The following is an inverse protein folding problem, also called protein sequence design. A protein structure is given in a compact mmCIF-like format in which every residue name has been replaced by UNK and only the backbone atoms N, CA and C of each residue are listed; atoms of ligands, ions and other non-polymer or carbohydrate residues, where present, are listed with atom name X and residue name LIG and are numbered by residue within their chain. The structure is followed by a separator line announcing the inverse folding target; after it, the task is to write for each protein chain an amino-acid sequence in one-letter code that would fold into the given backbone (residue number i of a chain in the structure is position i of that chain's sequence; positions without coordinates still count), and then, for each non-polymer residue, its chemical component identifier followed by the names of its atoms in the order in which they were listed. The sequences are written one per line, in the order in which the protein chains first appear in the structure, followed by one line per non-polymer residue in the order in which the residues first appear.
data_IF_786585047765
#
_entry.id   IF_786585047765
#
_cell.length_a   1.000
_cell.length_b   1.000
_cell.length_c   1.000
_cell.angle_alpha   90.00
_cell.angle_beta   90.00
_cell.angle_gamma   90.00
#
_symmetry.space_group_name_H-M   'P 1'
#
loop_
_entity.id
_entity.type
_entity.pdbx_description
1 polymer ?
#
# COMPACT_ATOMS: atom_id res chain seq x y z
N UNK A 1 -5.48 -5.22 29.96
CA UNK A 1 -5.06 -5.69 28.57
C UNK A 1 -5.36 -6.51 27.85
N UNK A 2 -5.55 -6.01 26.82
CA UNK A 2 -5.74 -7.38 25.70
C UNK A 2 -4.92 -8.82 25.81
N UNK A 3 -5.68 -9.95 26.38
CA UNK A 3 -4.44 -11.19 26.61
C UNK A 3 -4.01 -11.65 25.19
N UNK A 4 -3.15 -12.57 24.90
CA UNK A 4 -3.14 -12.79 23.15
C UNK A 4 -3.85 -13.48 22.42
N UNK A 5 -4.53 -14.33 23.35
CA UNK A 5 -5.58 -15.30 22.79
C UNK A 5 -6.63 -13.81 21.87
N UNK A 6 -7.27 -13.22 22.65
CA UNK A 6 -7.92 -11.89 22.08
C UNK A 6 -7.29 -11.21 21.05
N UNK A 7 -6.10 -11.00 20.97
CA UNK A 7 -5.62 -10.03 20.08
C UNK A 7 -5.28 -10.75 18.40
N UNK A 8 -4.84 -11.97 18.34
CA UNK A 8 -5.13 -12.74 17.65
C UNK A 8 -6.66 -12.95 16.82
N UNK A 9 -7.70 -13.48 18.34
CA UNK A 9 -8.89 -14.00 17.63
C UNK A 9 -9.46 -12.13 17.17
N UNK A 10 -8.93 -11.11 17.25
CA UNK A 10 -9.57 -9.97 16.52
C UNK A 10 -9.00 -9.87 14.80
N UNK A 11 -7.79 -10.37 15.20
CA UNK A 11 -6.89 -10.35 13.41
C UNK A 11 -7.50 -11.22 13.26
N UNK A 12 -7.65 -13.00 13.36
CA UNK A 12 -8.44 -13.61 12.51
C UNK A 12 -9.36 -13.24 12.36
N UNK A 13 -10.33 -13.11 12.69
CA UNK A 13 -11.82 -12.36 12.53
C UNK A 13 -11.70 -11.37 11.54
N UNK A 14 -10.95 -10.47 11.67
CA UNK A 14 -10.70 -9.19 10.96
C UNK A 14 -10.34 -9.98 9.49
N UNK A 15 -9.44 -10.87 9.30
CA UNK A 15 -9.13 -11.37 7.92
C UNK A 15 -10.03 -12.17 7.82
N UNK A 16 -10.74 -13.23 8.04
CA UNK A 16 -12.29 -13.83 7.76
C UNK A 16 -13.40 -13.01 7.31
N UNK A 17 -13.50 -12.22 7.57
CA UNK A 17 -14.60 -10.96 7.66
C UNK A 17 -14.26 -10.37 6.08
N UNK A 18 -12.95 -9.98 5.91
CA UNK A 18 -12.45 -9.04 4.90
C UNK A 18 -13.36 -9.54 3.54
N UNK A 19 -12.89 -10.87 3.07
CA UNK A 19 -13.62 -11.23 2.11
C UNK A 19 -14.95 -11.21 1.52
N UNK A 20 -15.70 -11.09 2.75
CA UNK A 20 -17.44 -10.77 2.85
C UNK A 20 -17.31 -9.16 2.20
N UNK A 21 -16.47 -8.25 2.50
CA UNK A 21 -16.87 -6.68 2.48
C UNK A 21 -16.13 -6.60 1.01
N UNK A 22 -15.39 -7.49 0.68
CA UNK A 22 -14.81 -6.86 -0.94
C UNK A 22 -15.27 -7.48 -2.15
N UNK A 23 -16.10 -8.87 -2.04
CA UNK A 23 -16.05 -10.04 -2.71
C UNK A 23 -16.87 -9.16 -3.61
N UNK A 24 -18.25 -8.33 -3.23
CA UNK A 24 -19.27 -7.65 -3.85
C UNK A 24 -18.53 -7.26 -4.93
N UNK A 25 -17.65 -5.89 -4.57
CA UNK A 25 -16.90 -5.00 -4.99
C UNK A 25 -16.41 -5.20 -6.68
N UNK A 26 -16.08 -6.92 -6.25
CA UNK A 26 -15.31 -7.25 -7.77
C UNK A 26 -16.98 -7.49 -9.19
N UNK A 27 -17.95 -7.63 -8.88
CA UNK A 27 -18.77 -7.72 -9.34
C UNK A 27 -19.39 -6.87 -10.12
N UNK A 28 -18.82 -5.31 -9.70
CA UNK A 28 -19.07 -4.15 -11.21
C UNK A 28 -17.93 -3.75 -11.85
N UNK A 29 -16.54 -4.68 -11.22
CA UNK A 29 -15.18 -4.74 -12.17
C UNK A 29 -15.51 -5.33 -13.31
N UNK A 30 -16.53 -5.80 -14.02
CA UNK A 30 -16.06 -6.66 -15.27
C UNK A 30 -15.97 -6.13 -16.37
N UNK A 31 -14.97 -6.28 -17.18
CA UNK A 31 -14.29 -5.87 -18.57
C UNK A 31 -14.91 -7.12 -19.84
N UNK A 32 -14.89 -6.15 -20.83
CA UNK A 32 -15.66 -6.87 -22.38
C UNK A 32 -14.84 -8.36 -22.00
N UNK A 33 -14.39 -8.66 -21.57
CA UNK A 33 -13.07 -10.03 -21.96
C UNK A 33 -13.96 -11.38 -20.94
N UNK A 34 -14.78 -10.62 -20.23
CA UNK A 34 -15.78 -11.43 -19.02
C UNK A 34 -14.94 -11.34 -17.47
N UNK A 35 -13.95 -10.76 -17.50
CA UNK A 35 -13.24 -11.16 -16.24
C UNK A 35 -13.36 -9.90 -15.16
N UNK A 36 -12.95 -9.71 -14.51
CA UNK A 36 -12.61 -8.44 -13.65
C UNK A 36 -11.42 -7.69 -13.82
N UNK A 37 -11.59 -6.56 -14.78
CA UNK A 37 -10.23 -5.77 -15.60
C UNK A 37 -9.42 -5.17 -14.09
N UNK A 38 -8.50 -5.18 -14.73
CA UNK A 38 -7.52 -4.92 -14.15
C UNK A 38 -6.86 -3.39 -14.10
N UNK A 39 -7.20 -2.44 -14.66
CA UNK A 39 -7.80 -0.96 -14.61
C UNK A 39 -9.37 -0.54 -14.28
N UNK A 40 -9.26 0.18 -13.85
CA UNK A 40 -10.59 0.91 -13.21
C UNK A 40 -11.26 1.13 -14.12
N UNK A 41 -10.61 2.14 -15.31
CA UNK A 41 -11.36 2.39 -16.65
C UNK A 41 -11.47 1.53 -17.23
N UNK A 42 -10.86 0.16 -17.51
CA UNK A 42 -11.08 -0.67 -18.45
C UNK A 42 -12.25 -1.52 -18.00
N UNK A 43 -13.55 -1.03 -17.42
CA UNK A 43 -14.20 -1.63 -16.69
C UNK A 43 -15.93 -1.55 -17.18
N UNK A 44 -17.05 -2.53 -17.89
CA UNK A 44 -18.00 -2.15 -18.63
C UNK A 44 -18.56 -1.31 -18.01
N UNK A 45 -18.58 -0.36 -16.72
CA UNK A 45 -19.07 0.37 -15.78
C UNK A 45 -18.12 1.36 -14.82
N UNK A 46 -17.07 2.04 -15.90
CA UNK A 46 -16.17 2.14 -14.86
C UNK A 46 -16.46 3.17 -13.25
N UNK A 47 -18.09 3.95 -13.26
CA UNK A 47 -17.96 4.47 -12.65
C UNK A 47 -18.56 3.81 -11.43
N UNK A 48 -19.50 2.68 -12.05
CA UNK A 48 -19.96 1.82 -10.65
C UNK A 48 -18.62 0.86 -9.96
N UNK A 49 -17.49 0.33 -10.70
CA UNK A 49 -16.52 -0.07 -10.31
C UNK A 49 -15.66 0.65 -9.59
N UNK A 50 -15.40 1.63 -9.59
CA UNK A 50 -15.32 3.04 -8.62
C UNK A 50 -15.85 3.11 -7.55
N UNK A 51 -17.66 3.22 -7.59
CA UNK A 51 -18.15 3.12 -6.70
C UNK A 51 -18.48 2.24 -5.32
N UNK A 52 -18.33 0.97 -6.32
CA UNK A 52 -17.89 -0.62 -5.54
C UNK A 52 -16.57 -0.48 -4.74
N UNK A 53 -15.85 0.30 -5.10
CA UNK A 53 -14.42 -0.26 -4.64
C UNK A 53 -14.46 0.74 -3.74
N UNK A 54 -14.54 2.02 -3.57
CA UNK A 54 -14.78 3.23 -2.60
C UNK A 54 -16.15 2.29 -1.40
N UNK A 55 -16.40 2.25 -1.88
CA UNK A 55 -17.62 1.70 -0.92
C UNK A 55 -16.81 0.50 -0.15
N UNK A 56 -16.37 -0.46 -0.75
CA UNK A 56 -15.43 -1.42 -0.18
C UNK A 56 -14.28 -1.00 0.88
N UNK A 57 -13.58 0.27 0.56
CA UNK A 57 -13.00 0.96 0.66
C UNK A 57 -13.19 1.45 2.06
N UNK A 58 -14.14 2.33 2.34
CA UNK A 58 -14.96 2.64 3.61
C UNK A 58 -15.17 1.58 4.43
N UNK A 59 -15.92 0.53 3.95
CA UNK A 59 -16.39 -0.66 5.09
C UNK A 59 -14.93 -0.92 5.44
N UNK A 60 -13.80 -1.38 5.31
CA UNK A 60 -12.65 -1.77 5.60
C UNK A 60 -12.27 -1.09 6.32
N UNK A 61 -12.19 0.88 5.89
CA UNK A 61 -11.88 1.48 6.99
C UNK A 61 -11.90 1.21 8.18
N UNK A 62 -13.61 1.26 8.32
CA UNK A 62 -14.41 0.92 9.62
C UNK A 62 -13.50 0.21 10.57
N UNK A 63 -13.82 -1.35 9.45
CA UNK A 63 -12.86 -2.61 10.09
C UNK A 63 -11.29 -2.09 10.61
N UNK A 64 -10.38 -1.95 9.60
CA UNK A 64 -9.35 -1.19 10.08
C UNK A 64 -9.10 -0.90 10.97
N UNK A 65 -9.68 0.30 11.04
CA UNK A 65 -10.11 1.63 12.65
C UNK A 65 -10.63 1.06 13.67
N UNK A 66 -11.23 -0.15 13.70
CA UNK A 66 -11.96 -1.02 15.34
C UNK A 66 -10.60 -1.78 15.25
N UNK A 67 -9.97 -2.62 14.53
CA UNK A 67 -8.54 -3.06 14.50
C UNK A 67 -7.94 -2.85 15.18
N UNK A 68 -7.69 -1.10 14.27
CA UNK A 68 -5.95 -0.39 15.07
C UNK A 68 -6.59 0.27 16.18
N UNK A 69 -7.51 0.57 16.75
CA UNK A 69 -7.84 0.60 18.13
C UNK A 69 -7.87 -0.77 19.43
N UNK A 70 -8.06 -1.55 18.73
CA UNK A 70 -8.00 -2.93 19.62
C UNK A 70 -6.51 -3.54 19.86
N UNK A 71 -5.33 -3.07 18.92
CA UNK A 71 -4.56 -3.98 18.64
C UNK A 71 -3.49 -2.38 18.59
N UNK A 72 -3.09 -2.35 17.45
CA UNK A 72 -2.65 -0.99 16.58
C UNK A 72 -2.92 -1.06 15.34
N UNK A 73 -2.13 0.48 14.87
CA UNK A 73 -2.00 1.24 13.96
C UNK A 73 -1.84 0.05 12.82
N UNK A 74 -0.60 -0.09 13.10
CA UNK A 74 -0.08 -1.33 11.69
C UNK A 74 -1.15 -2.16 11.48
N UNK A 75 -1.79 -2.87 12.17
CA UNK A 75 -2.58 -4.17 12.50
C UNK A 75 -3.82 -3.71 11.67
N UNK A 76 -4.23 -2.63 11.91
CA UNK A 76 -5.45 -1.97 11.28
C UNK A 76 -4.70 -1.69 9.65
N UNK A 77 -3.78 -1.19 9.43
CA UNK A 77 -3.70 -0.96 8.12
C UNK A 77 -3.28 -2.22 7.13
N UNK A 78 -2.65 -3.37 7.68
CA UNK A 78 -2.71 -4.67 7.36
C UNK A 78 -3.49 -5.33 6.88
N UNK A 79 -5.04 -5.15 7.89
CA UNK A 79 -5.89 -5.34 7.43
C UNK A 79 -7.18 -4.99 6.45
N UNK A 80 -6.74 -3.99 5.97
CA UNK A 80 -7.77 -2.58 5.01
C UNK A 80 -6.35 -3.38 3.84
N UNK A 81 -5.10 -3.30 3.86
CA UNK A 81 -3.93 -3.95 3.12
C UNK A 81 -4.46 -5.13 2.10
N UNK A 82 -5.08 -6.74 3.12
CA UNK A 82 -4.97 -7.83 2.63
C UNK A 82 -6.40 -7.50 1.80
N UNK A 83 -7.41 -6.71 2.53
CA UNK A 83 -8.97 -6.30 1.67
C UNK A 83 -8.09 -6.00 0.13
N UNK A 84 -7.58 -5.20 0.02
CA UNK A 84 -6.81 -5.16 -1.31
C UNK A 84 -6.56 -5.69 -2.25
N UNK A 85 -5.73 -6.19 -1.56
CA UNK A 85 -4.63 -7.74 -2.18
C UNK A 85 -5.68 -8.51 -2.82
N UNK A 86 -6.87 -9.39 -1.47
CA UNK A 86 -8.18 -9.86 -2.17
C UNK A 86 -8.73 -9.79 -3.80
N UNK A 87 -8.60 -8.47 -3.82
CA UNK A 87 -9.43 -7.51 -4.67
C UNK A 87 -8.57 -7.74 -6.16
N UNK A 88 -7.25 -7.56 -5.55
CA UNK A 88 -5.92 -6.81 -6.49
C UNK A 88 -6.06 -8.99 -7.19
N UNK A 89 -5.86 -9.68 -6.40
CA UNK A 89 -6.10 -10.99 -6.73
C UNK A 89 -7.01 -11.39 -7.44
N UNK A 90 -8.41 -11.25 -7.37
CA UNK A 90 -9.32 -11.59 -8.12
C UNK A 90 -9.43 -10.34 -9.93
N UNK A 91 -8.71 -9.78 -9.62
CA UNK A 91 -8.71 -8.64 -10.80
C UNK A 91 -7.18 -9.82 -12.37
N UNK A 92 -8.21 -9.72 -13.52
CA UNK A 92 -7.33 -9.80 -14.48
C UNK A 92 -5.89 -10.05 -14.32
N UNK A 93 -4.64 -9.92 -14.92
CA UNK A 93 -3.27 -9.56 -14.87
C UNK A 93 -2.82 -8.54 -16.16
N UNK A 94 -1.76 -8.58 -16.11
CA UNK A 94 -1.15 -7.70 -17.56
C UNK A 94 -1.32 -8.05 -18.81
N UNK A 95 -1.93 -9.37 -18.72
CA UNK A 95 -2.41 -9.98 -20.18
C UNK A 95 -3.13 -9.24 -20.64
N UNK A 96 -4.74 -9.42 -19.77
CA UNK A 96 -6.23 -8.80 -20.55
C UNK A 96 -5.53 -7.66 -20.41
N UNK A 97 -4.75 -6.60 -19.36
CA UNK A 97 -4.33 -5.04 -19.79
C UNK A 97 -4.14 -4.83 -21.23
N UNK A 98 -2.48 -5.91 -21.71
CA UNK A 98 -2.44 -5.83 -23.16
C UNK A 98 -2.99 -5.89 -24.07
N UNK A 99 -3.82 -7.08 -24.21
CA UNK A 99 -4.74 -7.15 -24.70
C UNK A 99 -5.76 -6.26 -25.03
N UNK A 100 -6.35 -5.44 -23.85
CA UNK A 100 -7.69 -5.06 -24.33
C UNK A 100 -7.07 -3.38 -24.82
N UNK A 101 -6.10 -3.06 -25.40
CA UNK A 101 -5.56 -2.03 -25.98
C UNK A 101 -5.42 -0.58 -25.08
N UNK A 102 -5.57 -0.78 -23.74
CA UNK A 102 -5.56 0.16 -22.95
C UNK A 102 -4.24 1.37 -22.87
N UNK A 103 -3.97 2.09 -22.53
CA UNK A 103 -3.16 3.23 -22.48
C UNK A 103 -2.14 2.76 -21.62
N UNK A 104 -1.32 2.16 -21.57
CA UNK A 104 0.25 2.12 -21.08
C UNK A 104 0.25 3.39 -20.12
N UNK A 105 -0.12 4.39 -20.36
CA UNK A 105 -0.03 5.90 -19.85
C UNK A 105 -1.14 5.94 -18.73
N UNK A 106 -2.25 5.50 -18.82
CA UNK A 106 -3.59 5.28 -18.04
C UNK A 106 -3.04 4.14 -16.98
N UNK A 107 -2.49 3.25 -17.17
CA UNK A 107 -1.80 2.72 -15.24
C UNK A 107 -1.09 3.11 -14.78
N UNK A 108 0.12 3.73 -15.53
CA UNK A 108 0.60 4.76 -14.08
C UNK A 108 0.11 5.79 -14.28
N UNK A 109 -1.25 6.63 -14.62
CA UNK A 109 -1.74 7.68 -13.85
C UNK A 109 -2.78 7.17 -13.11
N UNK A 110 -3.68 5.93 -13.29
CA UNK A 110 -4.54 5.44 -12.31
C UNK A 110 -3.82 5.05 -11.16
N UNK A 111 -2.63 4.49 -11.27
CA UNK A 111 -1.00 4.18 -9.98
C UNK A 111 -1.59 5.39 -8.72
N UNK A 112 -1.13 6.52 -9.71
CA UNK A 112 -0.96 8.14 -8.87
C UNK A 112 -2.30 8.33 -8.65
N UNK A 113 -3.40 8.31 -8.84
CA UNK A 113 -4.68 8.33 -8.50
C UNK A 113 -5.15 7.79 -7.31
N UNK A 114 -4.73 6.53 -6.77
CA UNK A 114 -4.76 5.95 -5.51
C UNK A 114 -3.78 6.72 -4.63
N UNK A 115 -3.03 7.49 -4.84
CA UNK A 115 -2.40 8.28 -3.75
C UNK A 115 -3.08 8.98 -2.80
N UNK A 116 -4.08 9.50 -3.09
CA UNK A 116 -4.71 10.86 -2.89
C UNK A 116 -6.04 9.91 -1.44
N UNK A 117 -6.32 8.80 -1.99
CA UNK A 117 -7.27 7.85 -1.42
C UNK A 117 -6.57 6.97 0.15
N UNK A 118 -5.30 6.77 -0.53
CA UNK A 118 -4.40 5.60 0.32
C UNK A 118 -3.89 6.71 1.42
N UNK A 119 -3.45 8.03 1.07
CA UNK A 119 -3.23 8.79 2.35
C UNK A 119 -4.42 9.37 3.11
N UNK A 120 -5.63 9.27 2.76
CA UNK A 120 -6.75 9.75 3.56
C UNK A 120 -7.16 8.77 4.71
N UNK A 121 -6.85 7.03 4.12
CA UNK A 121 -7.18 6.04 4.75
C UNK A 121 -6.07 5.85 5.75
N UNK A 122 -4.69 6.07 5.18
CA UNK A 122 -3.59 6.23 6.56
C UNK A 122 -3.74 7.37 7.60
N UNK A 123 -4.14 8.59 7.38
CA UNK A 123 -4.93 9.88 7.63
C UNK A 123 -5.47 9.64 8.95
N UNK A 124 -6.60 8.87 8.48
CA UNK A 124 -7.77 8.23 9.19
C UNK A 124 -7.80 7.32 10.62
N UNK A 125 -6.70 6.05 9.96
CA UNK A 125 -6.85 5.00 10.66
C UNK A 125 -5.84 5.58 12.42
N UNK A 126 -4.64 6.56 11.38
CA UNK A 126 -3.66 7.56 12.59
C UNK A 126 -4.25 7.75 13.45
N UNK A 127 -5.12 8.94 12.81
CA UNK A 127 -5.99 9.55 14.00
C UNK A 127 -6.78 8.69 14.89
N UNK A 128 -7.39 7.98 14.29
CA UNK A 128 -8.55 7.20 14.79
C UNK A 128 -8.10 5.86 15.87
N UNK A 129 -6.52 5.88 15.40
CA UNK A 129 -5.76 5.00 16.86
C UNK A 129 -4.80 5.83 17.85
N UNK A 130 -4.34 6.86 17.38
CA UNK A 130 -3.91 7.97 17.68
C UNK A 130 -2.21 7.55 17.95
N UNK A 131 -1.62 7.58 16.73
CA UNK A 131 -0.83 7.12 16.13
C UNK A 131 0.16 5.38 16.52
N UNK A 132 1.05 5.47 15.77
CA UNK A 132 1.86 4.30 16.47
C UNK A 132 2.48 4.71 18.12
N UNK A 133 1.96 3.13 18.75
CA UNK A 133 2.36 2.97 19.87
C UNK A 133 4.06 3.44 20.52
N UNK A 134 4.68 3.34 19.45
CA UNK A 134 6.04 2.86 19.89
C UNK A 134 6.85 4.04 19.61
N UNK A 135 6.21 5.09 18.71
CA UNK A 135 6.72 6.21 18.14
C UNK A 135 6.72 7.45 19.65
N UNK A 136 7.57 7.57 20.41
CA UNK A 136 8.19 9.20 21.07
C UNK A 136 7.47 9.98 20.72
N UNK A 137 6.43 10.56 20.84
CA UNK A 137 5.87 12.12 20.70
C UNK A 137 6.53 13.29 22.27
N UNK A 138 7.44 13.86 21.55
CA UNK A 138 7.49 14.85 22.86
C UNK A 138 6.51 16.16 22.65
N UNK A 139 6.57 16.95 23.47
CA UNK A 139 5.41 17.87 23.40
C UNK A 139 5.44 19.20 22.26
N UNK A 140 6.91 19.17 21.47
CA UNK A 140 6.86 19.58 20.10
C UNK A 140 6.70 18.61 19.55
N UNK A 141 6.52 17.74 19.32
CA UNK A 141 5.74 16.58 17.90
C UNK A 141 4.46 16.85 17.50
N UNK A 142 4.27 17.19 16.11
CA UNK A 142 2.79 17.55 15.71
C UNK A 142 1.89 16.05 15.90
N UNK A 143 0.42 16.19 16.39
CA UNK A 143 -0.56 15.06 16.16
C UNK A 143 -0.59 13.97 15.45
N UNK A 144 -0.44 12.58 15.56
CA UNK A 144 -0.50 11.74 14.48
C UNK A 144 -1.29 11.67 13.14
N UNK A 145 -0.57 12.50 11.86
CA UNK A 145 -1.68 12.21 10.92
C UNK A 145 -2.07 13.68 11.00
N UNK A 146 -1.49 14.71 11.49
CA UNK A 146 -1.88 15.98 11.24
C UNK A 146 -1.48 16.79 10.40
N UNK A 147 -1.91 17.94 9.71
CA UNK A 147 -1.23 18.38 7.82
C UNK A 147 0.25 18.50 8.13
N UNK A 148 0.64 19.01 9.69
CA UNK A 148 2.19 19.72 10.04
C UNK A 148 2.56 18.51 10.20
N UNK A 149 2.30 17.00 11.01
CA UNK A 149 3.04 16.33 10.29
C UNK A 149 3.60 15.49 9.59
N UNK A 150 2.61 15.75 7.86
CA UNK A 150 2.88 15.03 6.64
C UNK A 150 3.48 16.12 6.05
N UNK A 151 3.23 17.54 5.86
CA UNK A 151 4.38 18.35 5.37
C UNK A 151 6.08 19.40 6.11
N UNK A 152 6.60 18.15 7.01
CA UNK A 152 7.20 18.19 8.10
C UNK A 152 8.24 17.67 7.08
N UNK A 153 9.70 17.89 7.25
CA UNK A 153 10.91 17.30 6.11
C UNK A 153 10.75 15.99 6.42
N UNK A 154 10.93 15.41 7.51
CA UNK A 154 10.94 14.13 7.85
C UNK A 154 9.51 13.13 7.06
N UNK A 155 8.71 13.68 7.15
CA UNK A 155 7.18 13.33 7.17
C UNK A 155 7.22 13.11 5.50
N UNK A 156 7.84 14.26 4.20
CA UNK A 156 7.94 13.82 3.31
C UNK A 156 9.18 13.08 2.74
N UNK A 157 10.30 13.29 3.51
CA UNK A 157 11.77 11.72 3.58
C UNK A 157 10.50 10.80 3.47
N UNK A 158 9.68 10.31 4.28
CA UNK A 158 8.98 8.86 4.21
C UNK A 158 8.55 8.90 2.91
N UNK A 159 8.22 9.52 2.30
CA UNK A 159 8.12 9.01 0.85
C UNK A 159 8.92 8.22 -0.33
N UNK A 160 10.22 9.19 0.00
CA UNK A 160 11.99 8.35 -0.25
C UNK A 160 12.24 7.04 -0.14
N UNK A 161 11.23 6.38 0.66
CA UNK A 161 11.50 4.67 1.28
C UNK A 161 10.57 4.26 0.40
N UNK A 162 9.82 4.85 -0.97
CA UNK A 162 9.17 4.04 -1.74
C UNK A 162 10.62 3.63 -2.98
N UNK A 163 11.51 4.23 -2.95
CA UNK A 163 12.49 3.92 -3.94
C UNK A 163 12.85 2.47 -3.75
N UNK A 164 13.32 2.08 -2.46
CA UNK A 164 14.32 0.79 -2.19
C UNK A 164 12.62 -0.18 -2.58
N UNK A 165 11.54 0.13 -1.92
CA UNK A 165 10.50 -0.71 -2.00
C UNK A 165 10.44 -1.03 -3.81
N UNK A 166 10.16 0.03 -4.76
CA UNK A 166 10.27 -0.41 -6.20
C UNK A 166 11.20 -1.01 -6.38
N UNK A 167 12.64 -0.77 -6.15
CA UNK A 167 13.82 -1.96 -6.28
C UNK A 167 13.71 -3.19 -6.63
N UNK A 168 13.23 -3.49 -4.93
CA UNK A 168 12.84 -4.83 -4.53
C UNK A 168 11.93 -5.30 -5.26
N UNK A 169 10.74 -4.49 -5.07
CA UNK A 169 9.80 -5.10 -6.61
C UNK A 169 9.83 -5.78 -7.59
N UNK A 170 11.07 -4.44 -8.37
CA UNK A 170 11.03 -5.10 -9.78
C UNK A 170 12.54 -6.14 -9.67
N UNK A 171 13.42 -6.17 -8.66
CA UNK A 171 14.13 -7.20 -8.53
C UNK A 171 13.65 -8.63 -8.42
N UNK A 172 12.41 -8.40 -7.83
CA UNK A 172 11.44 -10.32 -7.50
C UNK A 172 10.55 -10.25 -8.61
N UNK A 173 10.23 -9.36 -9.24
CA UNK A 173 9.50 -9.59 -10.56
C UNK A 173 10.21 -10.63 -11.14
N UNK A 174 9.25 -11.96 -11.93
CA UNK A 174 9.95 -13.11 -12.57
C UNK A 174 8.95 -13.47 -13.42
N UNK A 175 7.61 -13.40 -13.21
CA UNK A 175 6.40 -13.55 -14.31
C UNK A 175 4.98 -13.08 -13.69
N UNK A 176 4.04 -12.80 -14.88
CA UNK A 176 3.22 -12.09 -14.29
C UNK A 176 1.85 -12.38 -14.02
N UNK A 177 2.03 -13.24 -13.07
CA UNK A 177 1.00 -14.37 -11.86
C UNK A 177 0.66 -13.22 -11.47
N UNK A 178 -0.78 -13.21 -11.29
CA UNK A 178 -1.09 -12.43 -9.64
C UNK A 178 -0.40 -12.47 -8.51
N UNK A 179 -0.40 -13.54 -8.22
CA UNK A 179 0.08 -13.88 -6.74
C UNK A 179 2.08 -13.71 -6.62
N UNK A 180 2.59 -13.82 -8.26
CA UNK A 180 3.90 -13.11 -8.17
C UNK A 180 3.98 -11.60 -8.02
N UNK A 181 3.01 -11.09 -8.66
CA UNK A 181 3.56 -9.76 -9.06
C UNK A 181 2.98 -8.85 -7.62
N UNK A 182 1.64 -9.46 -6.83
CA UNK A 182 1.42 -8.87 -5.62
C UNK A 182 2.19 -9.19 -4.24
N UNK A 183 2.81 -10.26 -4.36
CA UNK A 183 3.72 -10.83 -3.78
C UNK A 183 5.10 -10.33 -3.24
N UNK A 184 5.67 -9.46 -5.04
CA UNK A 184 6.64 -8.75 -5.41
C UNK A 184 6.54 -7.69 -4.21
N UNK A 185 5.22 -6.87 -4.89
CA UNK A 185 4.88 -5.52 -4.04
C UNK A 185 5.26 -5.30 -2.85
N UNK A 186 4.29 -6.59 -2.32
CA UNK A 186 4.44 -6.61 -0.86
C UNK A 186 5.66 -6.64 -0.20
N UNK A 187 6.47 -7.40 -0.75
CA UNK A 187 7.86 -7.76 -0.35
C UNK A 187 8.69 -6.71 -0.34
N UNK A 188 8.61 -5.62 -1.26
CA UNK A 188 9.23 -4.60 -1.83
C UNK A 188 8.24 -3.43 -0.78
N UNK A 189 7.59 -3.43 -0.57
CA UNK A 189 6.95 -2.28 0.77
C UNK A 189 6.82 -3.01 1.91
N UNK A 190 7.60 -4.01 2.28
CA UNK A 190 7.87 -4.87 3.74
C UNK A 190 9.82 -4.29 4.06
N UNK A 191 10.39 -4.24 3.17
CA UNK A 191 11.75 -3.48 3.17
C UNK A 191 11.94 -1.99 3.37
N UNK A 192 10.70 -1.32 2.36
CA UNK A 192 10.36 0.15 2.20
C UNK A 192 9.78 0.45 3.90
N UNK A 193 8.78 -0.30 4.43
CA UNK A 193 8.80 -0.30 5.73
C UNK A 193 9.70 -0.15 6.72
N UNK A 194 10.46 -1.34 6.67
CA UNK A 194 11.38 -1.36 7.48
C UNK A 194 12.78 0.07 7.21
N UNK A 195 12.84 -0.02 6.02
CA UNK A 195 14.25 1.05 5.92
C UNK A 195 13.35 2.46 6.57
N UNK A 196 12.49 2.98 6.28
CA UNK A 196 11.78 4.18 6.40
C UNK A 196 11.15 3.88 7.88
N UNK A 197 11.20 3.71 8.72
CA UNK A 197 11.22 2.67 10.07
C UNK A 197 12.49 3.45 11.05
N UNK A 198 13.77 2.56 10.43
CA UNK A 198 15.02 3.10 10.84
C UNK A 198 15.70 4.30 10.44
N UNK A 199 15.23 4.77 9.25
CA UNK A 199 15.65 5.57 8.78
C UNK A 199 15.34 7.16 9.48
N UNK A 200 13.71 6.92 10.07
CA UNK A 200 13.22 8.13 10.52
C UNK A 200 12.34 7.28 11.91
N UNK A 201 13.05 7.30 12.98
CA UNK A 201 12.46 6.64 14.01
C UNK A 201 11.30 7.48 14.98
N UNK A 202 11.47 8.78 14.82
CA UNK A 202 10.40 9.63 15.74
C UNK A 202 9.37 9.85 14.65
N UNK A 203 9.50 9.78 13.54
CA UNK A 203 8.13 10.21 12.78
C UNK A 203 6.85 9.10 12.63
N UNK A 204 5.36 9.76 12.51
CA UNK A 204 4.84 8.79 12.51
C UNK A 204 4.86 8.55 11.11
N UNK A 205 4.85 6.93 11.07
CA UNK A 205 5.08 6.65 9.09
C UNK A 205 3.23 6.85 8.50
N UNK A 206 3.16 7.92 8.41
CA UNK A 206 1.62 8.10 7.85
C UNK A 206 2.00 8.02 6.28
N UNK A 207 2.87 8.64 5.53
CA UNK A 207 3.29 9.01 4.23
C UNK A 207 4.24 7.60 3.64
N UNK A 208 4.24 6.67 4.78
CA UNK A 208 5.39 5.59 4.27
C UNK A 208 4.63 4.48 3.24
N UNK A 209 3.08 4.26 3.54
CA UNK A 209 2.11 3.89 3.30
C UNK A 209 2.24 4.57 1.43
N UNK A 210 2.16 5.49 1.27
CA UNK A 210 2.10 6.41 -0.05
C UNK A 210 3.40 6.24 -0.72
N UNK A 211 4.51 6.44 -0.08
CA UNK A 211 5.36 6.38 -0.67
C UNK A 211 6.47 5.20 -2.19
N UNK A 212 5.86 3.74 -2.02
CA UNK A 212 6.03 3.34 -3.08
C UNK A 212 4.93 2.69 -3.73
N UNK A 213 3.90 3.39 -3.83
CA UNK A 213 2.39 4.07 -5.16
C UNK A 213 3.04 5.01 -5.92
N UNK A 214 3.53 6.33 -5.12
CA UNK A 214 3.87 7.15 -5.78
C UNK A 214 4.87 6.98 -6.99
N UNK A 215 6.37 6.28 -5.99
CA UNK A 215 7.27 6.02 -6.72
C UNK A 215 7.32 4.87 -7.76
N UNK A 216 6.19 4.00 -7.54
CA UNK A 216 5.57 2.79 -8.60
C UNK A 216 4.90 3.48 -10.03
N UNK A 217 4.49 4.08 -9.52
CA UNK A 217 3.47 5.05 -10.34
C UNK A 217 3.68 5.63 -11.20
N UNK A 218 4.86 6.71 -10.86
CA UNK A 218 5.87 7.76 -11.45
C UNK A 218 7.01 7.02 -12.49
N UNK A 219 7.62 5.99 -11.70
CA UNK A 219 8.03 4.36 -12.59
C UNK A 219 7.51 3.92 -13.94
N UNK A 220 6.54 3.83 -13.92
CA UNK A 220 5.57 3.34 -14.80
C UNK A 220 4.71 4.30 -15.47
N UNK A 221 4.88 5.72 -15.55
CA UNK A 221 4.77 6.86 -15.99
C UNK A 221 5.97 7.14 -16.95
N UNK A 222 7.29 7.32 -16.36
CA UNK A 222 8.77 7.09 -17.29
C UNK A 222 8.76 5.83 -18.06
N UNK A 223 8.64 4.66 -17.72
CA UNK A 223 8.39 3.29 -18.55
C UNK A 223 7.39 3.66 -20.03
N UNK A 224 6.79 4.03 -19.72
CA UNK A 224 5.13 4.72 -20.53
C UNK A 224 5.45 5.66 -21.67
N UNK A 225 6.54 6.71 -20.86
CA UNK A 225 6.86 7.82 -21.90
C UNK A 225 8.29 7.21 -23.00
N UNK A 226 8.80 6.21 -22.40
CA UNK A 226 9.69 5.94 -23.32
C UNK A 226 9.50 4.60 -24.12
N UNK A 227 7.53 3.92 -24.15
CA UNK A 227 7.48 2.77 -24.76
C UNK A 227 6.76 3.01 -26.02
N UNK A 228 7.52 2.18 -27.06
CA UNK A 228 7.42 2.13 -28.57
C UNK A 228 6.41 1.10 -28.81
N UNK A 229 5.42 0.96 -29.63
CA UNK A 229 4.45 0.37 -29.93
C UNK A 229 3.74 -0.04 -29.09
N UNK A 230 2.91 -1.49 -28.83
CA UNK A 230 2.09 -2.32 -28.00
C UNK A 230 2.18 -2.69 -26.98
N UNK A 231 1.54 -2.78 -25.84
CA UNK A 231 2.01 -3.88 -24.88
C UNK A 231 1.67 -4.73 -25.04
N UNK A 232 0.90 -5.53 -25.84
CA UNK A 232 0.48 -6.64 -26.68
C UNK A 232 1.74 -7.29 -27.15
N UNK A 233 2.45 -6.97 -28.04
CA UNK A 233 3.46 -7.34 -28.83
C UNK A 233 5.21 -7.19 -27.78
N UNK A 234 4.71 -6.24 -26.95
CA UNK A 234 6.09 -6.62 -26.08
C UNK A 234 6.08 -7.91 -25.06
N UNK A 235 4.81 -8.05 -25.02
CA UNK A 235 4.66 -9.30 -23.72
C UNK A 235 4.88 -10.78 -24.50
N UNK A 236 4.30 -10.52 -26.10
CA UNK A 236 4.56 -11.49 -26.75
C UNK A 236 6.35 -11.65 -26.87
N UNK A 237 6.83 -10.62 -27.15
CA UNK A 237 8.21 -10.48 -27.17
C UNK A 237 9.59 -11.33 -26.13
N UNK A 238 8.35 -11.12 -24.58
CA UNK A 238 9.39 -10.56 -23.92
C UNK A 238 9.83 -9.80 -23.30
N UNK A 239 9.95 -9.10 -23.88
CA UNK A 239 10.58 -7.34 -23.77
C UNK A 239 9.80 -6.03 -22.80
N UNK A 240 8.59 -6.26 -22.53
CA UNK A 240 8.02 -5.40 -21.78
C UNK A 240 8.50 -5.37 -20.31
N UNK A 241 8.90 -4.02 -20.07
CA UNK A 241 9.41 -3.69 -18.69
C UNK A 241 8.17 -4.39 -17.77
N UNK A 242 9.05 -4.89 -16.55
CA UNK A 242 8.69 -5.78 -15.54
C UNK A 242 7.71 -4.65 -14.58
N UNK A 243 7.92 -3.35 -14.67
CA UNK A 243 7.41 -2.85 -13.72
C UNK A 243 5.78 -2.44 -14.06
N UNK A 244 5.90 -2.68 -15.52
CA UNK A 244 4.56 -2.45 -16.09
C UNK A 244 3.65 -3.76 -16.13
N UNK A 245 4.08 -4.48 -15.15
CA UNK A 245 2.99 -6.04 -15.41
C UNK A 245 2.43 -5.74 -13.80
N UNK A 246 2.76 -4.84 -12.62
CA UNK A 246 1.92 -4.65 -11.99
C UNK A 246 1.20 -3.48 -11.97
N UNK A 247 0.15 -4.05 -11.67
CA UNK A 247 -1.91 -3.60 -11.83
C UNK A 247 -2.20 -2.46 -10.71
N UNK A 248 -2.73 -1.20 -10.93
CA UNK A 248 -2.48 -0.49 -9.36
C UNK A 248 -2.86 -0.47 -8.59
N UNK A 249 -4.16 -1.86 -8.06
CA UNK A 249 -4.53 -2.63 -6.72
C UNK A 249 -3.26 -3.55 -6.52
N UNK A 250 -2.60 -3.66 -7.06
CA UNK A 250 -1.64 -4.63 -7.27
C UNK A 250 -0.79 -3.51 -5.84
N UNK A 251 -0.17 -2.28 -6.42
CA UNK A 251 0.80 -1.15 -5.40
C UNK A 251 -0.09 -1.03 -4.73
N UNK A 252 -1.62 -0.50 -4.14
CA UNK A 252 -2.57 -0.49 -3.27
C UNK A 252 -2.29 -1.77 -1.91
N UNK A 253 -2.66 -2.47 -2.72
CA UNK A 253 -2.56 -3.68 -1.47
C UNK A 253 -1.37 -4.37 -0.95
N UNK A 254 -0.52 -4.04 -1.79
CA UNK A 254 1.05 -4.91 -1.75
C UNK A 254 1.65 -3.78 -0.55
N UNK A 255 0.86 -2.40 -0.79
CA UNK A 255 1.68 -1.16 0.22
C UNK A 255 1.04 -1.15 1.39
N UNK A 256 -0.01 -1.39 1.16
CA UNK A 256 -0.71 -0.97 2.77
C UNK A 256 -0.49 -2.26 3.51
N UNK A 257 -0.34 -3.35 2.91
CA UNK A 257 -0.29 -4.80 3.58
C UNK A 257 1.41 -4.71 4.14
N UNK A 258 2.25 -4.88 2.87
CA UNK A 258 3.88 -4.86 3.13
C UNK A 258 4.35 -3.89 4.04
N UNK A 259 4.01 -2.37 3.92
CA UNK A 259 4.53 -1.60 4.91
C UNK A 259 4.39 -1.69 6.05
N UNK A 260 2.52 -2.00 6.39
CA UNK A 260 2.16 -2.27 7.98
C UNK A 260 3.56 -3.52 8.27
N UNK A 261 3.25 -4.83 7.58
CA UNK A 261 4.02 -5.77 7.75
C UNK A 261 5.47 -5.26 8.24
N UNK A 262 6.15 -4.58 7.02
CA UNK A 262 7.36 -4.34 7.83
C UNK A 262 7.94 -3.40 8.99
N UNK A 263 6.62 -2.37 9.10
CA UNK A 263 6.58 -1.89 10.58
C UNK A 263 7.05 -2.79 11.87
N UNK A 264 6.16 -3.81 11.87
CA UNK A 264 6.26 -4.82 12.69
C UNK A 264 7.54 -5.67 12.93
N UNK A 265 7.80 -6.13 11.35
CA UNK A 265 9.58 -6.78 11.09
C UNK A 265 10.61 -5.80 12.01
N UNK A 266 10.18 -4.35 11.34
CA UNK A 266 10.84 -3.93 12.18
C UNK A 266 11.73 -3.30 13.56
N UNK A 267 10.07 -3.55 14.18
CA UNK A 267 10.01 -4.11 15.89
C UNK A 267 10.29 -4.68 16.23
N UNK A 268 9.79 -6.26 15.78
CA UNK A 268 10.70 -7.50 16.43
C UNK A 268 12.40 -7.73 16.33
N UNK A 269 12.87 -7.19 14.80
CA UNK A 269 14.41 -7.12 15.36
C UNK A 269 15.29 -6.56 15.35
N UNK A 270 14.81 -5.11 15.29
CA UNK A 270 15.40 -3.70 15.48
C UNK A 270 14.95 -2.94 16.74
N UNK A 271 14.15 -3.04 17.87
CA UNK A 271 12.99 -2.93 18.48
C UNK A 271 14.58 -1.90 19.68
N UNK A 272 15.55 -2.67 20.11
CA UNK A 272 16.10 -1.87 20.60
C UNK A 272 17.03 -0.82 20.16
N UNK A 273 17.14 -0.74 19.05
CA UNK A 273 17.67 0.05 18.38
C UNK A 273 17.08 1.13 18.09
N UNK A 274 15.25 0.70 17.71
CA UNK A 274 14.40 2.12 17.56
C UNK A 274 14.16 3.08 18.57
N UNK A 275 14.42 2.08 20.26
CA UNK A 275 14.27 2.71 21.63
C UNK A 275 15.27 3.79 21.93
N UNK A 276 16.39 3.17 21.57
CA UNK A 276 17.79 4.01 21.62
C UNK A 276 18.24 5.29 20.67
N UNK A 277 17.37 5.53 19.52
CA UNK A 277 17.20 6.15 18.17
C UNK A 277 16.19 7.10 18.55
N UNK A 278 15.34 6.95 19.52
CA UNK A 278 13.63 7.46 20.26
C UNK A 278 14.23 8.05 21.16
N UNK A 279 15.41 7.70 21.91
CA UNK A 279 15.26 9.03 23.04
C UNK A 279 15.96 10.19 22.89
N UNK A 280 15.31 11.24 23.39
CA UNK A 280 16.23 13.01 23.29
C UNK A 280 17.53 12.87 23.77
N UNK A 281 18.06 13.06 22.70
CA UNK A 281 19.30 13.20 23.03
C UNK A 281 19.61 14.44 24.01
N UNK A 282 20.05 14.01 25.09
CA UNK A 282 19.73 15.00 26.24
C UNK A 282 20.53 16.08 26.10
N UNK A 283 20.40 17.15 25.94
CA UNK A 283 21.28 18.60 25.40
C UNK A 283 22.39 18.64 26.41
N UNK A 284 23.07 18.25 26.12
CA UNK A 284 24.29 18.95 27.09
C UNK A 284 24.03 20.35 26.45
N UNK A 285 23.77 21.19 27.71
CA UNK A 285 24.02 22.69 27.78
C UNK A 285 25.60 22.72 28.41
N UNK A 286 25.96 23.12 27.34
CA UNK A 286 27.25 23.65 27.52
C UNK A 286 26.74 25.53 28.04
#
# INVERSE_FOLDING_TARGET
MINAIQRYMILFGALLLTPFIVMPAIAWRLSDWGGPSPLTHGAQSPFMADLGLLLALVILLALGGVVSRGLNTAVGLFVIGFGVCLIAFRCDTVETFAWSEASIWALGVETILWIPIVAVITIVVFRFSKGLRDVYSDYSTPPAGSIESLRGRDGLAMLLCGIPAVGVTWALLANWSNGQVLGAVFAGAVVGGVIGRLALPRTQPVLLFVGPILVGGLAQIVLASGFSGTMSDALVAGTAPRLLWVMPLDWVGGTLGGSAFGLGVARMFFGETLELAARPQATVRA
#
